data_IF_898488203501
#
_entry.id   IF_898488203501
#
_cell.length_a   1.000
_cell.length_b   1.000
_cell.length_c   1.000
_cell.angle_alpha   90.00
_cell.angle_beta   90.00
_cell.angle_gamma   90.00
#
_symmetry.space_group_name_H-M   'P 1'
#
loop_
_entity.id
_entity.type
_entity.pdbx_description
1 polymer ?
#
# COMPACT_ATOMS: atom_id res chain seq x y z
N UNK A 1 -3.49 -8.30 8.34
CA UNK A 1 -2.74 -7.64 9.47
C UNK A 1 -3.38 -7.89 10.56
N UNK A 2 -3.32 -7.49 12.20
CA UNK A 2 -4.44 -7.44 13.00
C UNK A 2 -5.67 -6.34 12.85
N UNK A 3 -5.37 -5.62 11.72
CA UNK A 3 -6.60 -4.54 11.72
C UNK A 3 -7.68 -5.60 10.36
N UNK A 4 -7.39 -5.82 9.85
CA UNK A 4 -8.41 -6.17 9.01
C UNK A 4 -8.93 -7.64 9.80
N UNK A 5 -8.23 -8.17 10.53
CA UNK A 5 -9.15 -9.01 11.61
C UNK A 5 -10.67 -8.44 12.51
N UNK A 6 -10.11 -7.37 12.80
CA UNK A 6 -10.93 -6.35 13.72
C UNK A 6 -11.91 -5.85 12.69
N UNK A 7 -11.79 -6.20 11.37
CA UNK A 7 -13.09 -4.75 10.90
C UNK A 7 -14.56 -6.04 10.37
N UNK A 8 -15.87 -5.80 10.18
CA UNK A 8 -16.79 -6.35 10.62
C UNK A 8 -16.98 -7.00 8.73
N UNK A 9 -16.38 -6.07 8.01
CA UNK A 9 -16.65 -6.71 6.73
C UNK A 9 -14.84 -6.58 6.11
N UNK A 10 -14.76 -8.06 5.54
CA UNK A 10 -13.96 -8.39 4.91
C UNK A 10 -13.23 -8.59 3.81
N UNK A 11 -13.63 -7.82 2.83
CA UNK A 11 -14.13 -7.77 1.13
C UNK A 11 -12.24 -7.52 0.49
N UNK A 12 -11.54 -8.09 0.24
CA UNK A 12 -10.09 -7.19 -0.81
C UNK A 12 -10.65 -6.81 -2.00
N UNK A 13 -10.15 -5.91 -2.76
CA UNK A 13 -10.32 -5.81 -3.93
C UNK A 13 -10.44 -6.43 -5.06
N UNK A 14 -9.91 -7.82 -5.02
CA UNK A 14 -10.19 -9.01 -5.52
C UNK A 14 -10.59 -9.67 -4.56
N UNK A 15 -10.53 -11.32 -5.32
CA UNK A 15 -11.19 -12.23 -4.40
C UNK A 15 -10.32 -13.19 -3.28
N UNK A 16 -10.34 -13.71 -2.27
CA UNK A 16 -9.04 -13.78 -1.35
C UNK A 16 -8.51 -14.96 -2.36
N UNK A 17 -8.78 -15.77 -3.09
CA UNK A 17 -7.69 -16.94 -3.81
C UNK A 17 -7.20 -16.30 -5.68
N UNK A 18 -7.49 -14.91 -5.87
CA UNK A 18 -6.62 -14.17 -6.77
C UNK A 18 -5.84 -13.79 -5.64
N UNK A 19 -6.28 -12.91 -4.70
CA UNK A 19 -5.12 -12.51 -3.70
C UNK A 19 -3.80 -13.06 -3.17
N UNK A 20 -4.28 -14.35 -2.82
CA UNK A 20 -3.42 -15.16 -2.77
C UNK A 20 -2.14 -15.62 -3.61
N UNK A 21 -2.71 -15.92 -4.70
CA UNK A 21 -2.14 -16.21 -6.15
C UNK A 21 -1.29 -15.12 -6.84
N UNK A 22 -1.87 -14.07 -6.90
CA UNK A 22 -1.99 -12.76 -7.68
C UNK A 22 -0.80 -11.54 -7.37
N UNK A 23 -1.20 -11.04 -5.54
CA UNK A 23 -0.83 -10.31 -5.23
C UNK A 23 -0.06 -9.30 -5.58
N UNK A 24 1.22 -9.66 -5.82
CA UNK A 24 2.27 -9.08 -6.23
C UNK A 24 2.52 -8.84 -7.62
N UNK A 25 2.26 -9.89 -8.96
CA UNK A 25 1.54 -9.51 -10.03
C UNK A 25 0.37 -7.86 -10.16
N UNK A 26 -0.24 -7.78 -9.46
CA UNK A 26 -1.29 -7.42 -9.77
C UNK A 26 -0.46 -5.43 -8.93
N UNK A 27 0.40 -5.70 -7.69
CA UNK A 27 1.16 -4.91 -6.87
C UNK A 27 2.10 -4.37 -8.86
N UNK A 28 2.59 -4.86 -9.36
CA UNK A 28 3.42 -4.93 -10.29
C UNK A 28 2.79 -4.10 -11.27
N UNK A 29 1.16 -4.86 -11.84
CA UNK A 29 1.08 -3.89 -13.07
C UNK A 29 0.04 -2.78 -12.52
N UNK A 30 0.13 -2.39 -10.87
CA UNK A 30 -0.31 -1.15 -10.66
C UNK A 30 0.12 -0.27 -10.86
N UNK A 31 1.34 -0.75 -10.62
CA UNK A 31 2.77 0.46 -10.48
C UNK A 31 3.11 0.91 -11.69
N UNK A 32 3.38 -0.05 -13.17
CA UNK A 32 3.66 0.25 -14.40
C UNK A 32 2.02 0.95 -14.81
N UNK A 33 1.19 0.50 -14.80
CA UNK A 33 0.33 1.32 -15.15
C UNK A 33 -0.09 2.80 -14.30
N UNK A 34 0.21 2.74 -13.16
CA UNK A 34 0.05 4.40 -12.23
C UNK A 34 1.36 5.11 -13.06
N UNK A 35 2.26 4.89 -12.93
CA UNK A 35 3.72 5.76 -12.59
C UNK A 35 3.98 5.79 -14.19
N UNK A 36 4.06 5.04 -15.71
CA UNK A 36 4.28 4.66 -16.55
C UNK A 36 3.18 5.00 -17.95
N UNK A 37 1.71 4.46 -17.83
CA UNK A 37 1.02 4.74 -18.26
C UNK A 37 -0.48 5.91 -17.69
N UNK A 38 -0.21 6.11 -16.66
CA UNK A 38 -0.97 7.63 -15.80
C UNK A 38 -2.11 7.49 -15.52
N UNK A 39 -2.36 6.01 -15.59
CA UNK A 39 -3.81 5.18 -14.96
C UNK A 39 -4.01 5.61 -13.35
N UNK A 40 -5.57 6.28 -13.06
CA UNK A 40 -5.74 6.58 -11.57
C UNK A 40 -6.83 5.57 -11.26
N UNK A 41 -7.15 4.58 -11.91
CA UNK A 41 -8.53 3.81 -11.70
C UNK A 41 -7.88 2.63 -12.12
N UNK A 42 -8.50 1.21 -11.35
CA UNK A 42 -8.43 -0.09 -11.46
C UNK A 42 -10.08 -0.37 -11.40
N UNK A 43 -10.45 -1.52 -12.24
CA UNK A 43 -11.72 -1.66 -12.27
C UNK A 43 -11.80 -3.38 -12.36
N UNK A 44 -11.88 -4.04 -10.61
CA UNK A 44 -11.93 -5.58 -10.63
C UNK A 44 -12.82 -6.40 -11.06
N UNK A 45 -12.21 -7.86 -11.03
CA UNK A 45 -13.46 -8.86 -11.52
C UNK A 45 -14.50 -8.49 -11.48
N UNK A 46 -15.59 -7.75 -10.19
CA UNK A 46 -17.07 -7.33 -10.21
C UNK A 46 -16.92 -6.43 -11.20
N UNK A 47 -16.17 -5.56 -11.65
CA UNK A 47 -16.45 -4.12 -12.36
C UNK A 47 -16.70 -3.31 -10.96
N UNK A 48 -16.15 -3.45 -10.07
CA UNK A 48 -15.98 -2.38 -8.82
C UNK A 48 -14.69 -1.49 -9.17
N UNK A 49 -14.65 -0.19 -9.23
CA UNK A 49 -13.67 0.69 -9.56
C UNK A 49 -12.72 0.92 -8.46
N UNK A 50 -11.27 0.81 -7.83
CA UNK A 50 -10.80 1.19 -7.12
C UNK A 50 -9.89 2.64 -7.40
N UNK A 51 -9.51 3.39 -6.69
CA UNK A 51 -8.08 4.21 -6.73
C UNK A 51 -6.62 3.50 -7.20
N UNK A 52 -6.35 3.79 -8.41
CA UNK A 52 -4.75 2.93 -8.47
C UNK A 52 -3.44 3.62 -7.58
N UNK A 53 -3.89 3.12 -6.03
CA UNK A 53 -3.18 3.90 -4.84
C UNK A 53 -2.56 2.53 -4.09
N UNK A 54 -1.63 2.63 -3.59
CA UNK A 54 -1.23 2.20 -2.17
C UNK A 54 -2.14 2.13 -1.09
N UNK A 55 -2.57 3.57 -0.93
CA UNK A 55 -3.44 3.60 0.10
C UNK A 55 -4.99 2.91 0.14
N UNK A 56 -5.56 2.45 -1.17
CA UNK A 56 -6.53 1.51 -1.34
C UNK A 56 -6.55 0.73 -0.41
N UNK A 57 -4.92 -0.11 -0.59
CA UNK A 57 -4.75 -1.34 0.23
C UNK A 57 -4.28 -1.00 2.24
N UNK A 58 -4.23 -0.10 2.65
CA UNK A 58 -3.59 0.60 3.35
C UNK A 58 -4.60 1.08 3.87
N UNK A 59 -5.54 1.40 3.90
CA UNK A 59 -7.10 1.35 4.41
C UNK A 59 -7.07 -0.12 5.25
N UNK A 60 -6.97 -1.05 5.18
CA UNK A 60 -7.31 -2.38 5.78
C UNK A 60 -5.85 -2.75 6.21
N UNK A 61 -4.65 -2.59 5.37
CA UNK A 61 -3.76 -3.83 5.59
C UNK A 61 -2.31 -2.20 6.77
N UNK A 62 -2.74 -1.30 7.13
CA UNK A 62 -2.37 -0.78 8.53
C UNK A 62 -2.27 -1.16 9.70
N UNK A 63 -1.32 -0.99 10.37
CA UNK A 63 -1.05 -1.37 11.67
C UNK A 63 -0.96 -0.46 12.25
N UNK A 64 -1.97 0.04 13.14
CA UNK A 64 -1.96 1.13 14.21
C UNK A 64 -0.88 1.19 15.53
N UNK A 65 -0.03 0.07 15.91
CA UNK A 65 1.04 0.23 16.64
C UNK A 65 2.49 0.73 15.84
N UNK A 66 2.41 0.84 14.90
CA UNK A 66 3.37 1.22 14.36
C UNK A 66 3.44 2.74 13.46
N UNK A 67 4.74 3.50 14.41
CA UNK A 67 4.62 5.21 13.62
C UNK A 67 5.47 5.61 12.77
N UNK A 68 6.85 4.51 12.32
CA UNK A 68 7.01 5.01 10.88
C UNK A 68 8.19 4.47 10.67
N UNK A 69 8.51 3.26 10.94
CA UNK A 69 10.07 2.27 10.63
C UNK A 69 9.79 0.96 10.07
N UNK A 70 7.75 0.63 11.01
CA UNK A 70 7.58 -1.22 10.35
C UNK A 70 6.36 -0.95 9.53
N UNK A 71 6.00 0.21 8.80
CA UNK A 71 4.75 0.11 8.15
C UNK A 71 4.57 -1.22 7.21
N UNK A 72 3.63 -1.53 6.49
CA UNK A 72 3.20 -2.49 5.88
C UNK A 72 4.03 -2.99 4.21
N UNK A 73 4.36 -1.86 4.22
CA UNK A 73 5.60 -1.70 2.87
C UNK A 73 6.80 -2.23 3.24
N UNK A 74 7.48 -1.70 4.19
CA UNK A 74 8.46 -2.36 4.63
C UNK A 74 8.39 -3.87 5.32
N UNK A 75 7.77 -4.62 5.73
CA UNK A 75 7.22 -5.75 5.86
C UNK A 75 6.92 -6.62 4.45
N UNK A 76 6.16 -6.42 3.62
CA UNK A 76 5.86 -6.39 2.42
C UNK A 76 7.33 -6.73 1.80
N UNK A 77 8.42 -5.29 1.76
CA UNK A 77 9.76 -5.41 0.87
C UNK A 77 10.33 -6.42 1.40
N UNK A 78 10.23 -6.34 2.70
CA UNK A 78 11.07 -7.77 3.43
C UNK A 78 11.05 -8.87 3.32
N UNK A 79 9.46 -9.19 3.16
CA UNK A 79 9.16 -10.79 2.33
C UNK A 79 9.47 -11.17 0.91
N UNK A 80 9.15 -9.87 0.42
CA UNK A 80 9.56 -10.06 -0.91
C UNK A 80 11.32 -9.89 -1.09
N UNK A 81 12.06 -9.55 -0.12
CA UNK A 81 13.54 -9.71 -0.44
C UNK A 81 13.95 -7.78 -1.01
N UNK A 82 13.44 -7.37 -1.56
CA UNK A 82 13.37 -6.13 -2.07
C UNK A 82 13.82 -5.13 -1.61
N UNK A 83 14.84 -3.88 -1.82
CA UNK A 83 14.65 -2.44 -0.57
C UNK A 83 14.47 -1.61 -1.23
N UNK A 84 13.43 -1.05 -1.05
CA UNK A 84 13.01 0.31 -1.80
C UNK A 84 14.02 1.61 -0.81
N UNK A 85 14.43 2.23 -2.03
CA UNK A 85 14.37 3.91 -1.48
C UNK A 85 13.14 4.60 -1.27
N UNK A 86 12.61 4.19 -0.20
CA UNK A 86 11.15 4.95 -0.16
C UNK A 86 11.43 6.47 -0.11
N UNK A 87 12.54 6.99 0.73
CA UNK A 87 12.39 8.05 1.29
C UNK A 87 13.04 9.10 0.59
N UNK A 88 13.88 8.90 -0.46
CA UNK A 88 14.13 9.48 -1.69
C UNK A 88 13.37 10.61 -2.42
N UNK A 89 11.93 9.71 -2.21
CA UNK A 89 10.68 10.33 -2.86
C UNK A 89 9.32 10.85 -1.77
N UNK A 90 9.42 10.18 -0.98
CA UNK A 90 8.31 10.03 0.05
C UNK A 90 8.78 10.77 1.26
N UNK A 91 9.39 12.52 1.35
CA UNK A 91 9.50 13.01 2.54
C UNK A 91 8.10 13.04 2.98
N UNK A 92 8.16 12.41 4.24
CA UNK A 92 7.50 12.86 5.51
C UNK A 92 7.72 14.31 5.96
N UNK A 93 6.84 14.71 6.04
CA UNK A 93 7.04 16.50 6.94
C UNK A 93 7.85 15.85 7.98
N UNK A 94 8.80 16.54 8.40
CA UNK A 94 9.95 16.58 9.55
C UNK A 94 9.13 16.56 10.70
N UNK A 95 8.87 15.60 11.95
CA UNK A 95 8.77 16.36 12.91
C UNK A 95 9.04 17.32 13.81
N UNK A 96 10.19 17.61 13.03
CA UNK A 96 11.53 18.41 14.12
C UNK A 96 12.14 19.78 13.15
N UNK A 97 11.28 20.10 12.11
CA UNK A 97 11.80 21.63 11.12
C UNK A 97 10.49 22.02 11.53
N UNK A 98 9.65 22.10 12.57
CA UNK A 98 8.65 23.10 13.20
C UNK A 98 9.48 23.90 14.42
N UNK A 99 10.44 23.43 15.36
CA UNK A 99 10.81 24.20 16.14
C UNK A 99 12.23 24.42 16.10
N UNK A 100 13.24 24.90 15.40
CA UNK A 100 14.38 25.49 15.24
C UNK A 100 14.55 25.98 14.41
N UNK A 101 14.17 27.51 14.40
CA UNK A 101 14.14 28.54 13.66
C UNK A 101 15.39 28.79 12.73
N UNK A 102 15.51 29.91 11.51
CA UNK A 102 16.28 30.40 11.39
C UNK A 102 15.52 31.96 10.69
#
# INVERSE_FOLDING_TARGET
TPAIRQLEVKECIESTEFMKANHMKLLYQWREEGVREGKTEYINSKGKEYKLSFQTCLNCHYNPGVKTSEQFCVSCHNYAAVKPNCWECHLLPDPHLGEKGQ
#
